data_IF_861920210418
#
_entry.id   IF_861920210418
#
_cell.length_a   1.000
_cell.length_b   1.000
_cell.length_c   1.000
_cell.angle_alpha   90.00
_cell.angle_beta   90.00
_cell.angle_gamma   90.00
#
_symmetry.space_group_name_H-M   'P 1'
#
loop_
_entity.id
_entity.type
_entity.pdbx_description
1 polymer ?
#
# COMPACT_ATOMS: atom_id res chain seq x y z
N UNK A 1 -29.90 -5.30 -38.50
CA UNK A 1 -29.41 -5.09 -37.41
C UNK A 1 -27.72 -4.79 -37.74
N UNK A 2 -27.13 -4.21 -37.62
CA UNK A 2 -25.77 -3.90 -37.90
C UNK A 2 -24.97 -4.49 -36.21
N UNK A 3 -24.34 -5.19 -35.74
CA UNK A 3 -24.03 -5.38 -34.07
C UNK A 3 -23.34 -4.06 -34.01
N UNK A 4 -23.30 -3.79 -32.77
CA UNK A 4 -22.95 -2.50 -32.13
C UNK A 4 -21.33 -2.54 -32.13
N UNK A 5 -20.44 -1.43 -32.28
CA UNK A 5 -18.85 -1.77 -32.28
C UNK A 5 -18.45 -2.03 -30.42
N UNK A 6 -17.51 -3.02 -30.63
CA UNK A 6 -17.44 -3.53 -29.13
C UNK A 6 -15.80 -2.59 -28.53
N UNK A 7 -17.00 -1.43 -27.88
CA UNK A 7 -16.14 -0.61 -27.10
C UNK A 7 -14.72 -1.10 -26.78
N UNK A 8 -13.37 -1.12 -27.16
CA UNK A 8 -12.38 -1.46 -26.46
C UNK A 8 -12.46 -1.43 -25.03
N UNK A 9 -12.68 -2.41 -24.00
CA UNK A 9 -12.12 -2.20 -22.50
C UNK A 9 -10.94 -1.96 -22.40
N UNK A 10 -10.10 -0.59 -21.68
CA UNK A 10 -8.99 -0.03 -21.93
C UNK A 10 -8.68 -1.41 -20.71
N UNK A 11 -7.41 -2.17 -21.15
CA UNK A 11 -6.78 -3.43 -19.87
C UNK A 11 -6.72 -2.58 -18.76
N UNK A 12 -6.73 -3.49 -17.63
CA UNK A 12 -6.23 -2.64 -16.10
C UNK A 12 -5.22 -2.23 -16.39
N UNK A 13 -4.87 -0.92 -15.69
CA UNK A 13 -3.47 0.13 -15.79
C UNK A 13 -2.40 -1.17 -15.06
N UNK A 14 -2.39 -1.78 -16.03
CA UNK A 14 -0.87 -2.53 -16.11
C UNK A 14 0.52 -1.38 -16.07
N UNK A 15 0.51 -0.56 -14.95
CA UNK A 15 1.91 0.06 -14.70
C UNK A 15 2.86 -0.89 -15.51
N UNK A 16 3.87 -0.58 -16.28
CA UNK A 16 5.05 -1.70 -16.78
C UNK A 16 5.75 -2.03 -15.35
N UNK A 17 5.72 -1.35 -14.95
CA UNK A 17 6.81 -1.36 -13.38
C UNK A 17 5.80 -1.66 -12.07
N UNK A 18 6.07 -2.50 -11.57
CA UNK A 18 5.59 -2.63 -9.60
C UNK A 18 6.49 -1.77 -8.82
N UNK A 19 5.93 -1.31 -8.27
CA UNK A 19 6.48 -0.10 -7.22
C UNK A 19 6.68 -1.34 -5.54
N UNK A 20 7.14 -0.64 -4.61
CA UNK A 20 7.28 -1.04 -3.02
C UNK A 20 5.89 -0.56 -2.79
N UNK A 21 5.00 0.30 -3.12
CA UNK A 21 3.79 0.29 -2.86
C UNK A 21 2.39 -0.56 -3.62
N UNK A 22 2.82 -1.31 -4.26
CA UNK A 22 2.20 -1.87 -4.88
C UNK A 22 2.47 -3.47 -3.99
N UNK A 23 3.87 -3.75 -3.85
CA UNK A 23 3.54 -5.06 -2.79
C UNK A 23 3.22 -4.95 -1.51
N UNK A 24 3.18 -3.99 -0.77
CA UNK A 24 3.05 -3.51 0.56
C UNK A 24 0.95 -3.65 0.74
N UNK A 25 0.68 -3.06 -0.54
CA UNK A 25 -1.17 -2.72 -0.95
C UNK A 25 -1.09 -4.64 -0.94
N UNK A 26 -0.49 -5.15 -2.09
CA UNK A 26 -1.42 -6.56 -2.15
C UNK A 26 -1.34 -7.71 -0.78
N UNK A 27 0.22 -6.98 -0.03
CA UNK A 27 0.34 -7.86 1.18
C UNK A 27 -1.20 -7.50 2.10
N UNK A 28 -1.32 -6.20 2.56
CA UNK A 28 -2.36 -5.84 3.43
C UNK A 28 -3.26 -5.95 2.84
N UNK A 29 -4.09 -6.04 1.66
CA UNK A 29 -5.31 -6.37 1.20
C UNK A 29 -5.74 -7.74 1.52
N UNK A 30 -4.65 -8.86 1.23
CA UNK A 30 -4.73 -10.28 1.94
C UNK A 30 -5.13 -10.63 3.12
N UNK A 31 -5.10 -9.85 4.09
CA UNK A 31 -5.53 -9.57 5.69
C UNK A 31 -7.01 -9.17 5.85
N UNK A 32 -7.91 -8.45 4.93
CA UNK A 32 -8.80 -7.73 4.76
C UNK A 32 -9.25 -6.91 6.00
N UNK A 33 -8.44 -6.10 6.43
CA UNK A 33 -8.94 -5.14 7.77
C UNK A 33 -9.46 -4.35 7.57
N UNK A 34 -9.56 -3.96 5.92
CA UNK A 34 -10.59 -2.75 5.48
C UNK A 34 -10.89 -3.23 4.43
N UNK A 35 -12.33 -2.93 3.64
CA UNK A 35 -12.93 -3.21 2.38
C UNK A 35 -12.25 -3.63 1.30
N UNK A 36 -12.41 -3.94 0.27
CA UNK A 36 -11.53 -4.52 -0.71
C UNK A 36 -11.11 -2.95 -1.41
N UNK A 37 -10.34 -2.69 -1.92
CA UNK A 37 -10.14 -1.39 -2.77
C UNK A 37 -9.74 -0.67 -1.93
N UNK A 38 -9.72 -0.20 -0.58
CA UNK A 38 -9.96 0.63 0.58
C UNK A 38 -7.87 0.41 0.81
N UNK A 39 -6.79 -0.43 0.10
CA UNK A 39 -5.88 0.11 0.68
C UNK A 39 -5.31 -0.08 -0.81
N UNK A 40 -4.20 1.35 -0.95
CA UNK A 40 -4.03 2.25 -2.30
C UNK A 40 -2.65 2.95 -1.79
N UNK A 41 -2.44 3.30 -2.82
CA UNK A 41 -1.38 4.10 -3.20
C UNK A 41 -1.53 5.56 -2.93
N UNK A 42 -2.85 6.07 -3.48
CA UNK A 42 -3.43 7.15 -3.34
C UNK A 42 -4.87 7.38 -2.63
N UNK A 43 -5.20 8.65 -2.30
CA UNK A 43 -6.74 8.76 -1.95
C UNK A 43 -7.72 9.49 -3.00
N UNK A 44 -8.42 8.47 -3.59
CA UNK A 44 -9.78 8.96 -4.01
C UNK A 44 -10.38 10.42 -3.80
N UNK A 45 -10.53 10.81 -4.62
CA UNK A 45 -11.69 12.12 -4.49
C UNK A 45 -12.50 11.83 -3.49
N UNK A 46 -13.53 10.42 -3.47
CA UNK A 46 -14.63 10.06 -2.97
C UNK A 46 -14.16 8.83 -1.74
N UNK A 47 -13.21 9.29 -1.25
CA UNK A 47 -12.71 8.23 -0.22
C UNK A 47 -13.83 7.85 1.70
N UNK A 48 -13.33 6.56 0.98
CA UNK A 48 -14.86 5.97 2.05
C UNK A 48 -14.07 4.86 3.42
N UNK A 49 -14.21 5.52 4.18
CA UNK A 49 -13.75 4.88 5.58
C UNK A 49 -14.07 3.72 5.81
N UNK A 50 -13.34 2.60 6.53
CA UNK A 50 -11.69 2.71 6.85
C UNK A 50 -11.14 2.93 5.39
N UNK A 51 -10.00 3.58 5.73
CA UNK A 51 -8.97 3.38 4.84
C UNK A 51 -7.52 3.27 5.23
N UNK A 52 -7.05 2.48 4.30
CA UNK A 52 -5.22 3.05 4.35
C UNK A 52 -4.50 3.32 3.23
N UNK A 53 -3.76 4.06 3.11
CA UNK A 53 -2.60 4.58 2.72
C UNK A 53 -1.34 4.29 2.81
N UNK A 54 -0.96 3.95 1.55
CA UNK A 54 0.20 3.13 1.36
C UNK A 54 1.18 4.40 0.87
N UNK A 55 2.43 4.41 1.37
CA UNK A 55 3.28 5.82 0.38
C UNK A 55 4.62 6.05 0.75
N UNK A 56 5.71 5.69 -0.61
CA UNK A 56 6.78 5.59 -0.54
C UNK A 56 7.21 7.40 0.31
N UNK A 57 7.99 7.30 0.99
CA UNK A 57 8.23 8.40 1.54
C UNK A 57 10.07 8.77 1.28
N UNK A 58 11.19 7.99 1.31
CA UNK A 58 12.07 8.03 0.81
C UNK A 58 12.81 6.27 -0.06
N UNK A 59 13.99 6.41 -0.19
CA UNK A 59 14.55 5.33 -0.64
C UNK A 59 15.52 5.32 -1.90
N UNK A 60 16.18 4.46 -2.16
CA UNK A 60 17.01 4.39 -3.45
C UNK A 60 16.56 2.98 -4.37
N UNK A 61 17.31 2.76 -5.16
CA UNK A 61 17.65 1.34 -5.94
C UNK A 61 18.88 1.01 -6.50
N UNK A 62 18.91 -0.32 -6.61
CA UNK A 62 20.21 -0.83 -7.44
C UNK A 62 19.97 -1.40 -9.12
N UNK A 63 19.01 -1.02 -9.23
CA UNK A 63 18.13 -2.16 -10.24
C UNK A 63 18.07 -3.11 -10.05
N UNK A 64 18.06 -3.71 -9.07
CA UNK A 64 17.89 -5.20 -8.69
C UNK A 64 16.72 -5.29 -7.40
N UNK A 65 17.29 -4.34 -6.09
CA UNK A 65 16.47 -4.39 -5.11
C UNK A 65 16.17 -3.12 -5.15
N UNK A 66 15.13 -2.73 -4.64
CA UNK A 66 14.55 -1.83 -3.97
C UNK A 66 14.26 -1.21 -2.69
N UNK A 67 15.36 -0.91 -2.19
CA UNK A 67 15.56 -0.10 -0.89
C UNK A 67 14.61 1.32 -0.32
N UNK A 68 13.81 0.67 -0.04
CA UNK A 68 12.28 1.39 0.28
C UNK A 68 12.22 2.38 1.74
N UNK A 69 11.76 3.21 1.89
CA UNK A 69 11.09 3.95 3.62
C UNK A 69 9.55 3.81 2.80
N UNK A 70 8.41 3.10 3.42
CA UNK A 70 7.35 3.47 3.15
C UNK A 70 6.27 3.93 4.40
N UNK A 71 5.41 4.64 4.38
CA UNK A 71 5.19 5.28 4.98
C UNK A 71 3.10 4.65 5.41
N UNK A 72 2.76 4.17 6.22
CA UNK A 72 1.46 3.47 6.29
C UNK A 72 0.52 4.69 7.24
N UNK A 73 -0.72 4.80 6.33
CA UNK A 73 -1.15 6.05 7.44
C UNK A 73 -2.59 4.99 7.37
N UNK A 74 -3.15 5.19 8.68
CA UNK A 74 -4.50 4.46 8.71
C UNK A 74 -5.60 5.37 9.10
N UNK A 75 -7.09 5.27 8.34
CA UNK A 75 -7.33 6.56 8.64
C UNK A 75 -9.04 5.52 9.20
N UNK A 76 -9.84 6.50 9.79
CA UNK A 76 -11.41 5.78 10.69
C UNK A 76 -12.27 7.16 10.52
N UNK A 77 -13.29 7.02 10.97
CA UNK A 77 -13.76 8.17 11.37
C UNK A 77 -13.96 8.66 12.78
N UNK A 78 -13.34 7.77 14.01
CA UNK A 78 -12.72 8.19 14.98
C UNK A 78 -11.50 7.45 15.21
N UNK A 79 -10.97 8.19 16.26
CA UNK A 79 -9.54 8.53 16.66
C UNK A 79 -9.05 6.58 17.35
N UNK A 80 -10.38 6.50 18.11
CA UNK A 80 -10.10 5.12 19.15
C UNK A 80 -10.17 4.24 17.76
N UNK A 81 -11.00 4.32 16.86
CA UNK A 81 -11.11 3.51 15.42
C UNK A 81 -10.06 3.34 14.51
N UNK A 82 -9.18 4.39 14.51
CA UNK A 82 -8.42 4.58 13.70
C UNK A 82 -6.71 3.66 14.62
N UNK A 83 -7.07 4.46 16.23
CA UNK A 83 -5.63 3.53 16.31
C UNK A 83 -5.67 2.15 16.58
N UNK A 84 -6.76 1.49 16.41
CA UNK A 84 -7.36 -0.19 16.65
C UNK A 84 -6.67 -0.13 15.12
N UNK A 85 -7.31 -0.20 14.14
CA UNK A 85 -6.85 -0.24 12.74
C UNK A 85 -5.31 -0.39 12.43
N UNK A 86 -4.53 1.33 12.72
CA UNK A 86 -3.26 0.97 12.70
C UNK A 86 -2.14 -0.18 13.27
N UNK A 87 -3.08 -0.18 15.21
CA UNK A 87 -2.22 -1.33 15.67
C UNK A 87 -2.26 -2.52 14.98
N UNK A 88 -3.25 -2.86 14.24
CA UNK A 88 -3.76 -4.34 13.10
C UNK A 88 -2.71 -4.76 12.10
N UNK A 89 -2.69 -3.24 11.62
CA UNK A 89 -1.87 -2.72 10.01
C UNK A 89 -0.64 -3.13 10.57
N UNK A 90 -0.05 -2.40 11.67
CA UNK A 90 1.33 -2.43 12.50
C UNK A 90 1.40 -4.04 12.93
N UNK A 91 0.55 -4.43 13.31
CA UNK A 91 1.00 -6.21 13.38
C UNK A 91 1.25 -7.23 12.43
N UNK A 92 0.03 -6.87 11.36
CA UNK A 92 0.51 -7.39 9.98
C UNK A 92 2.02 -6.95 9.57
N UNK A 93 2.21 -5.45 9.21
CA UNK A 93 3.74 -5.07 9.00
C UNK A 93 4.92 -5.74 9.73
N UNK A 94 4.56 -5.86 10.95
CA UNK A 94 5.76 -6.64 11.77
C UNK A 94 5.72 -8.74 11.45
N UNK A 95 4.49 -8.82 10.67
CA UNK A 95 4.94 -10.60 10.57
C UNK A 95 5.42 -10.57 8.98
N UNK A 96 5.73 -9.17 7.94
CA UNK A 96 6.87 -9.34 7.13
C UNK A 96 8.41 -9.84 7.50
N UNK A 97 8.49 -10.82 7.16
CA UNK A 97 9.85 -11.54 7.68
C UNK A 97 10.93 -11.43 6.11
N UNK A 98 11.87 -11.26 6.20
CA UNK A 98 12.72 -11.78 5.42
C UNK A 98 12.85 -12.93 4.45
N UNK A 99 12.70 -13.28 2.95
CA UNK A 99 11.96 -14.29 2.23
C UNK A 99 10.97 -14.54 1.80
N UNK A 100 10.24 -13.73 2.97
CA UNK A 100 8.26 -13.37 2.40
C UNK A 100 8.39 -13.10 0.84
N UNK A 101 7.28 -14.20 0.46
CA UNK A 101 7.07 -14.03 -0.82
C UNK A 101 5.72 -13.27 -0.84
N UNK A 102 5.42 -12.27 -1.85
CA UNK A 102 3.99 -11.56 -1.78
C UNK A 102 3.55 -11.97 -3.30
N UNK A 103 2.70 -12.42 -3.37
CA UNK A 103 1.59 -12.64 -4.77
C UNK A 103 0.74 -11.12 -5.24
N UNK A 104 1.23 -10.34 -6.31
CA UNK A 104 0.66 -9.49 -6.90
C UNK A 104 -0.95 -9.75 -7.66
N UNK A 105 -1.49 -8.62 -8.16
CA UNK A 105 -2.49 -8.47 -8.84
C UNK A 105 -2.17 -9.51 -9.87
N UNK A 106 -1.16 -9.70 -11.16
CA UNK A 106 -0.81 -10.03 -12.03
C UNK A 106 -0.63 -10.86 -11.91
N UNK A 107 -0.44 -12.07 -10.88
CA UNK A 107 0.42 -13.43 -10.73
C UNK A 107 2.04 -13.04 -10.69
N UNK A 108 2.08 -12.23 -10.56
CA UNK A 108 4.08 -11.99 -10.07
C UNK A 108 4.30 -11.97 -9.05
N UNK A 109 5.22 -12.60 -8.51
CA UNK A 109 6.04 -12.38 -6.81
C UNK A 109 6.85 -11.67 -7.04
N UNK A 110 6.94 -11.05 -5.76
CA UNK A 110 8.00 -10.11 -5.17
C UNK A 110 8.43 -10.40 -3.71
N UNK A 111 9.60 -10.79 -3.64
CA UNK A 111 10.28 -11.17 -2.67
C UNK A 111 11.21 -10.01 -1.79
N UNK A 112 10.75 -10.32 -0.15
CA UNK A 112 10.91 -9.18 0.76
C UNK A 112 12.20 -9.84 1.11
N UNK A 113 13.61 -9.05 1.57
CA UNK A 113 15.11 -9.35 1.98
C UNK A 113 15.12 -8.45 3.13
N UNK A 114 14.69 -7.75 2.80
CA UNK A 114 14.79 -7.11 5.09
C UNK A 114 13.60 -6.40 5.24
N UNK A 115 13.30 -6.42 6.57
CA UNK A 115 12.27 -5.57 6.88
C UNK A 115 12.91 -4.48 8.10
N UNK A 116 12.19 -3.59 8.45
CA UNK A 116 12.73 -2.43 9.44
C UNK A 116 11.34 -2.02 9.70
N UNK A 117 11.22 -1.30 11.67
CA UNK A 117 10.26 -0.48 11.92
C UNK A 117 10.67 0.20 12.27
N UNK A 118 10.70 1.76 11.70
CA UNK A 118 11.55 2.85 11.86
C UNK A 118 10.32 3.61 13.09
N UNK A 119 9.23 3.43 12.87
CA UNK A 119 8.21 4.28 13.29
C UNK A 119 7.11 3.11 13.48
N UNK A 120 6.34 2.82 15.28
CA UNK A 120 5.23 2.51 15.27
C UNK A 120 4.02 3.74 14.98
N UNK A 121 3.10 3.07 15.05
CA UNK A 121 2.01 3.90 14.71
C UNK A 121 1.88 5.26 15.78
N UNK A 122 1.84 6.30 15.46
CA UNK A 122 1.54 7.30 15.92
C UNK A 122 0.39 8.19 15.48
N UNK A 123 -0.53 9.20 15.86
CA UNK A 123 -1.55 9.83 16.17
C UNK A 123 -0.73 10.87 14.52
N UNK A 124 -1.39 11.79 13.92
CA UNK A 124 -0.97 12.30 13.43
C UNK A 124 -2.43 13.52 12.49
N UNK A 125 -2.69 14.49 12.83
CA UNK A 125 -3.85 15.00 12.56
C UNK A 125 -3.40 14.90 10.53
N UNK A 126 -4.77 15.07 10.34
CA UNK A 126 -4.69 15.12 8.39
C UNK A 126 -5.91 15.96 8.37
N UNK A 127 -5.69 17.07 7.66
CA UNK A 127 -6.11 18.14 6.75
C UNK A 127 -6.08 17.66 5.78
N UNK A 128 -7.20 17.57 4.63
CA UNK A 128 -7.26 17.30 3.20
C UNK A 128 -6.44 18.79 2.23
N UNK A 129 -6.09 18.79 1.28
CA UNK A 129 -5.70 19.68 0.56
C UNK A 129 -7.16 20.66 0.15
N UNK A 130 -7.13 22.11 0.46
CA UNK A 130 -8.37 22.22 0.55
C UNK A 130 -9.39 22.64 1.30
N UNK A 131 -8.98 22.01 2.58
CA UNK A 131 -9.81 22.40 4.10
C UNK A 131 -11.19 21.51 4.12
N UNK A 132 -11.14 20.27 3.93
CA UNK A 132 -12.25 18.91 4.02
C UNK A 132 -12.09 18.93 5.39
N UNK A 133 -12.89 17.77 5.65
CA UNK A 133 -12.94 17.33 7.06
C UNK A 133 -11.84 16.49 7.47
N UNK A 134 -11.34 17.13 9.06
CA UNK A 134 -10.14 16.60 9.84
C UNK A 134 -10.68 15.11 9.69
N UNK A 135 -9.00 14.26 9.62
CA UNK A 135 -9.46 12.83 9.83
C UNK A 135 -8.49 12.31 11.02
N UNK A 136 -9.01 11.37 11.63
CA UNK A 136 -8.46 10.57 12.47
C UNK A 136 -7.01 9.94 11.84
N UNK A 137 -6.17 10.01 11.75
CA UNK A 137 -5.33 9.43 11.35
C UNK A 137 -3.81 8.69 12.26
N UNK A 138 -3.23 7.71 12.31
CA UNK A 138 -2.77 7.10 12.36
C UNK A 138 -1.48 6.15 11.38
N UNK A 139 -0.23 6.97 11.82
CA UNK A 139 0.79 6.55 10.62
C UNK A 139 1.74 5.99 11.67
N UNK A 140 2.26 4.56 10.82
CA UNK A 140 3.87 4.07 11.18
C UNK A 140 4.25 4.05 9.68
N UNK A 141 6.05 4.02 10.19
CA UNK A 141 7.25 3.85 8.87
C UNK A 141 7.63 2.52 8.94
N UNK A 142 8.40 2.11 7.90
CA UNK A 142 8.91 0.40 7.85
C UNK A 142 9.64 0.90 6.57
N UNK A 143 10.81 0.20 6.44
CA UNK A 143 12.30 0.63 5.51
C UNK A 143 11.73 -1.69 5.24
N UNK A 144 11.73 -1.39 3.49
CA UNK A 144 11.83 -2.70 3.00
C UNK A 144 12.70 -2.80 1.89
N UNK A 145 13.72 -4.12 1.44
CA UNK A 145 14.41 -4.38 0.39
C UNK A 145 13.55 -5.26 -0.08
N UNK A 146 13.31 -4.97 -1.12
CA UNK A 146 12.12 -5.36 -1.94
C UNK A 146 13.13 -6.09 -3.54
N UNK A 147 13.15 -7.15 -3.79
CA UNK A 147 13.60 -7.74 -5.56
C UNK A 147 12.03 -7.15 -6.05
N UNK A 148 11.85 -6.22 -6.95
CA UNK A 148 10.96 -5.77 -7.76
C UNK A 148 10.99 -7.24 -9.00
N UNK A 149 9.44 -7.82 -9.21
CA UNK A 149 9.64 -8.75 -10.59
C UNK A 149 9.83 -7.77 -12.11
N UNK A 150 9.91 -6.77 -12.26
CA UNK A 150 9.93 -5.77 -13.15
C UNK A 150 11.64 -6.14 -14.15
N UNK A 151 12.43 -6.67 -13.38
CA UNK A 151 13.80 -6.66 -13.50
C UNK A 151 14.16 -8.52 -13.98
N UNK A 152 14.04 -8.59 -15.26
CA UNK A 152 14.35 -10.22 -16.16
C UNK A 152 15.97 -10.19 -15.37
N UNK A 153 16.33 -11.35 -15.20
CA UNK A 153 17.32 -11.99 -14.81
C UNK A 153 18.25 -12.68 -13.93
N UNK A 154 18.80 -13.32 -13.48
CA UNK A 154 19.39 -14.31 -12.41
C UNK A 154 18.27 -14.79 -11.46
#
# INVERSE_FOLDING_TARGET
MSPSPITPVDPPNDSPEYDVEDIVIAYLAGFGLVPDGHVAARIPENMVLPWVLVTRVAGGDDWIVDYATVQVDSFHGDQTAASTLARAVHHQMRQMRPQLTVELPSGRQAKIYRYATHQTPIYVPWEPEGGGLIMSRYVGVYELDVRLPSIPGY
#
